data_IF_651390951501
#
_entry.id   IF_651390951501
#
_cell.length_a   1.000
_cell.length_b   1.000
_cell.length_c   1.000
_cell.angle_alpha   90.00
_cell.angle_beta   90.00
_cell.angle_gamma   90.00
#
_symmetry.space_group_name_H-M   'P 1'
#
loop_
_entity.id
_entity.type
_entity.pdbx_description
1 polymer ?
#
# COMPACT_ATOMS: atom_id res chain seq x y z
N UNK A 1 2.61 16.43 -18.37
CA UNK A 1 1.77 16.02 -17.64
C UNK A 1 2.44 14.53 -17.01
N UNK A 2 2.30 14.39 -15.40
CA UNK A 2 2.64 13.75 -14.73
C UNK A 2 1.29 12.89 -14.94
N UNK A 3 1.80 11.37 -15.58
CA UNK A 3 0.87 10.01 -15.12
C UNK A 3 0.49 10.01 -13.98
N UNK A 4 -0.86 9.17 -13.59
CA UNK A 4 -1.10 8.69 -12.47
C UNK A 4 0.00 7.50 -11.95
N UNK A 5 0.84 7.06 -12.98
CA UNK A 5 1.65 5.48 -12.34
C UNK A 5 3.26 6.44 -11.81
N UNK A 6 3.54 7.79 -12.43
CA UNK A 6 4.03 8.77 -11.55
C UNK A 6 4.08 8.97 -10.22
N UNK A 7 2.54 9.58 -10.26
CA UNK A 7 2.33 9.49 -8.80
C UNK A 7 2.32 8.18 -7.54
N UNK A 8 1.99 7.48 -8.26
CA UNK A 8 1.80 5.89 -7.60
C UNK A 8 3.88 5.65 -7.19
N UNK A 9 4.37 5.79 -8.40
CA UNK A 9 5.76 5.66 -7.99
C UNK A 9 6.85 6.46 -6.95
N UNK A 10 6.34 7.59 -7.02
CA UNK A 10 6.78 8.92 -6.27
C UNK A 10 6.20 8.73 -4.77
N UNK A 11 5.16 8.09 -4.44
CA UNK A 11 4.71 8.04 -3.00
C UNK A 11 5.14 6.66 -2.37
N UNK A 12 5.81 5.54 -3.10
CA UNK A 12 6.45 4.24 -3.12
C UNK A 12 7.44 4.22 -2.41
N UNK A 13 8.42 5.42 -3.77
CA UNK A 13 9.70 5.34 -3.74
C UNK A 13 10.02 6.17 -1.82
N UNK A 14 9.17 7.16 -1.33
CA UNK A 14 9.68 7.90 -0.66
C UNK A 14 8.74 7.28 1.12
N UNK A 15 8.44 6.30 0.86
CA UNK A 15 7.94 5.42 1.67
C UNK A 15 8.32 3.87 1.80
N UNK A 16 8.94 3.47 2.98
CA UNK A 16 9.15 1.84 2.83
C UNK A 16 8.05 1.00 3.49
N UNK A 17 7.31 2.02 4.36
CA UNK A 17 5.92 1.17 4.86
C UNK A 17 4.96 1.49 3.18
N UNK A 18 5.29 2.52 2.78
CA UNK A 18 3.87 2.24 1.56
C UNK A 18 3.85 1.06 0.55
N UNK A 19 5.04 1.00 0.26
CA UNK A 19 5.69 0.13 -0.81
C UNK A 19 5.41 -1.33 -0.17
N UNK A 20 5.07 -1.29 1.48
CA UNK A 20 5.04 -2.98 1.72
C UNK A 20 3.49 -2.75 1.90
N UNK A 21 2.91 -2.30 2.03
CA UNK A 21 1.70 -2.07 2.36
C UNK A 21 0.84 -2.57 0.78
N UNK A 22 1.48 -1.53 0.17
CA UNK A 22 0.81 -2.09 -1.70
C UNK A 22 1.22 -3.37 -2.39
N UNK A 23 2.17 -3.94 -1.78
CA UNK A 23 2.76 -5.31 -1.71
C UNK A 23 1.59 -6.65 -0.93
N UNK A 24 1.20 -6.11 -0.01
CA UNK A 24 0.51 -7.46 1.00
C UNK A 24 -0.47 -6.94 0.25
N UNK A 25 -1.47 -5.55 -0.22
CA UNK A 25 -2.71 -5.60 -1.00
C UNK A 25 -2.68 -5.68 -2.14
N UNK A 26 -1.58 -6.60 -2.65
CA UNK A 26 -1.59 -7.54 -4.38
C UNK A 26 -2.97 -8.21 -4.18
N UNK A 27 -3.20 -9.15 -3.10
CA UNK A 27 -4.29 -9.83 -2.27
C UNK A 27 -5.13 -8.73 -1.50
N UNK A 28 -6.26 -9.06 -1.28
CA UNK A 28 -7.28 -8.71 -1.06
C UNK A 28 -6.95 -8.69 0.87
N UNK A 29 -6.62 -7.37 1.48
CA UNK A 29 -6.79 -8.08 3.02
C UNK A 29 -7.62 -6.68 3.74
N UNK A 30 -7.78 -7.02 5.24
CA UNK A 30 -8.44 -6.35 5.96
C UNK A 30 -7.41 -5.55 6.65
N UNK A 31 -7.30 -4.39 7.28
CA UNK A 31 -7.33 -3.79 8.18
C UNK A 31 -6.20 -4.72 8.98
N UNK A 32 -6.78 -5.62 9.54
CA UNK A 32 -6.32 -6.50 10.68
C UNK A 32 -4.93 -7.55 10.46
N UNK A 33 -5.44 -8.06 8.86
CA UNK A 33 -4.46 -8.57 8.43
C UNK A 33 -3.31 -8.18 7.38
N UNK A 34 -3.47 -6.65 7.35
CA UNK A 34 -2.26 -6.13 7.05
C UNK A 34 -1.83 -5.47 7.55
N UNK A 35 -1.98 -4.83 8.77
CA UNK A 35 -1.04 -4.93 10.64
C UNK A 35 -0.50 -6.00 11.06
N UNK A 36 -1.12 -7.42 10.33
CA UNK A 36 -0.20 -8.67 11.18
C UNK A 36 1.05 -8.91 10.78
N UNK A 37 0.87 -8.71 8.76
CA UNK A 37 2.19 -9.01 8.07
C UNK A 37 3.21 -7.91 7.91
N UNK A 38 2.47 -6.53 8.02
CA UNK A 38 3.26 -5.65 8.69
C UNK A 38 4.46 -5.67 9.53
N UNK A 39 3.92 -6.17 10.86
CA UNK A 39 4.31 -6.45 12.18
C UNK A 39 5.50 -7.39 11.27
N UNK A 40 5.15 -8.35 10.65
CA UNK A 40 6.21 -9.96 10.34
C UNK A 40 7.40 -8.87 9.49
N UNK A 41 7.09 -8.43 8.83
CA UNK A 41 8.02 -7.73 7.58
C UNK A 41 9.33 -6.67 8.37
N UNK A 42 8.64 -6.12 9.47
CA UNK A 42 9.31 -5.20 10.31
C UNK A 42 9.73 -5.99 11.54
N UNK A 43 9.74 -7.22 11.87
CA UNK A 43 10.59 -7.97 12.81
C UNK A 43 9.45 -7.78 14.31
N UNK A 44 8.44 -7.00 13.68
CA UNK A 44 7.97 -7.11 15.68
C UNK A 44 7.45 -5.69 15.86
N UNK A 45 7.99 -4.55 14.69
CA UNK A 45 7.61 -3.30 14.95
C UNK A 45 6.29 -3.39 14.83
N UNK A 46 4.94 -2.98 15.74
CA UNK A 46 3.96 -2.35 15.48
C UNK A 46 3.63 -0.74 14.74
N UNK A 47 2.98 -0.77 13.48
CA UNK A 47 2.28 0.41 13.51
C UNK A 47 0.88 0.49 14.25
N UNK A 48 0.93 1.63 14.54
CA UNK A 48 -0.49 1.74 15.54
C UNK A 48 -1.66 1.85 14.59
N UNK A 49 -3.26 1.45 14.38
CA UNK A 49 -4.10 1.49 14.14
C UNK A 49 -4.47 3.01 13.31
N UNK A 50 -4.16 4.12 14.19
CA UNK A 50 -4.35 5.83 13.50
C UNK A 50 -3.26 6.01 12.35
N UNK A 51 -1.97 5.57 12.47
CA UNK A 51 -1.33 5.57 11.48
C UNK A 51 -1.46 4.40 10.45
N UNK A 52 -1.59 3.22 10.67
CA UNK A 52 -2.04 2.53 9.21
C UNK A 52 -2.83 3.01 8.75
N UNK A 53 -4.31 3.58 9.41
CA UNK A 53 -5.36 4.19 8.23
C UNK A 53 -4.52 5.07 7.46
N UNK A 54 -3.91 6.41 8.40
CA UNK A 54 -3.13 7.29 7.53
C UNK A 54 -2.53 7.13 6.43
N UNK A 55 -1.62 5.95 6.20
CA UNK A 55 -1.15 5.36 5.07
C UNK A 55 -2.32 4.94 3.99
N UNK A 56 -3.35 4.07 4.47
CA UNK A 56 -4.08 3.97 3.48
C UNK A 56 -5.19 4.73 2.94
N UNK A 57 -5.37 5.33 3.63
CA UNK A 57 -5.73 6.88 3.29
C UNK A 57 -5.04 7.50 1.59
N UNK A 58 -3.36 7.97 2.40
CA UNK A 58 -2.97 8.45 1.16
C UNK A 58 -2.57 7.82 0.22
N UNK A 59 -2.95 6.35 0.14
CA UNK A 59 -2.31 5.38 -0.85
C UNK A 59 -3.07 5.19 -1.69
N UNK A 60 -4.71 5.60 -1.05
CA UNK A 60 -5.90 5.32 -1.90
C UNK A 60 -5.95 6.98 -2.56
N UNK A 61 -5.78 7.76 -2.05
CA UNK A 61 -5.47 9.46 -2.53
C UNK A 61 -4.77 9.66 -3.71
N UNK A 62 -3.76 8.74 -3.76
CA UNK A 62 -2.59 7.86 -4.74
C UNK A 62 -3.34 7.50 -5.80
N UNK A 63 -4.28 7.26 -6.03
CA UNK A 63 -5.16 5.57 -6.60
C UNK A 63 -4.06 4.30 -6.34
N UNK A 64 -3.21 4.18 -5.80
CA UNK A 64 -2.56 2.80 -4.85
C UNK A 64 -3.19 1.97 -4.32
N UNK A 65 -4.38 1.95 -3.72
CA UNK A 65 -5.30 1.35 -3.05
C UNK A 65 -6.47 1.73 -3.79
N UNK A 66 -7.66 0.47 -3.79
CA UNK A 66 -8.56 0.98 -3.68
C UNK A 66 -9.29 0.34 -2.21
N UNK A 67 -10.55 0.66 -1.45
CA UNK A 67 -11.33 0.06 -0.26
C UNK A 67 -12.42 -0.77 -1.04
N UNK A 68 -12.74 -2.19 -0.91
CA UNK A 68 -14.07 -2.85 -1.63
C UNK A 68 -14.37 -3.89 -0.27
N UNK A 69 -15.89 -4.21 -0.27
CA UNK A 69 -16.41 -5.08 0.71
C UNK A 69 -15.53 -5.36 2.27
N UNK A 70 -14.90 -4.56 2.91
CA UNK A 70 -14.71 -4.38 3.76
C UNK A 70 -12.75 -4.76 3.33
N UNK A 71 -11.89 -5.24 2.47
CA UNK A 71 -10.65 -5.49 1.94
C UNK A 71 -10.19 -3.97 1.64
N UNK A 72 -8.79 -4.04 1.79
CA UNK A 72 -8.03 -3.04 0.68
C UNK A 72 -7.29 -3.80 -0.46
N UNK A 73 -6.87 -3.26 -1.17
CA UNK A 73 -7.03 -4.01 -2.63
C UNK A 73 -5.58 -2.71 -3.08
N UNK A 74 -4.42 -3.52 -3.80
CA UNK A 74 -3.87 -3.02 -4.85
C UNK A 74 -4.60 -2.46 -6.25
N UNK A 75 -4.52 -1.34 -6.85
CA UNK A 75 -5.00 -1.06 -8.04
C UNK A 75 -4.82 -1.58 -9.33
N UNK A 76 -4.70 -1.53 -10.46
CA UNK A 76 -4.04 -1.95 -11.76
C UNK A 76 -2.98 -1.47 -11.83
N UNK A 77 -3.02 0.07 -11.99
CA UNK A 77 -2.01 0.97 -11.99
C UNK A 77 -1.09 0.48 -10.96
N UNK A 78 -1.06 0.58 -9.97
CA UNK A 78 -0.23 -0.11 -8.34
C UNK A 78 0.19 -1.35 -9.03
N UNK A 79 -0.28 -2.26 -9.30
CA UNK A 79 0.24 -3.43 -9.92
C UNK A 79 1.25 -3.32 -10.71
N UNK A 80 0.98 -2.50 -12.16
CA UNK A 80 2.15 -2.55 -12.82
C UNK A 80 3.17 -1.20 -12.58
N UNK A 81 2.95 -0.39 -11.58
CA UNK A 81 3.93 0.11 -11.00
C UNK A 81 5.10 -0.75 -10.53
N UNK A 82 4.31 -1.51 -9.30
CA UNK A 82 5.50 -2.53 -8.74
C UNK A 82 5.92 -3.36 -9.47
N UNK A 83 5.65 -3.85 -10.21
CA UNK A 83 6.03 -4.65 -11.37
C UNK A 83 7.13 -3.83 -12.64
N UNK A 84 6.85 -2.77 -12.93
CA UNK A 84 8.17 -2.11 -13.15
C UNK A 84 9.29 -1.75 -12.30
N UNK A 85 9.13 -1.67 -11.34
CA UNK A 85 9.98 -0.27 -10.70
C UNK A 85 10.89 -1.56 -9.42
N UNK A 86 9.98 -2.61 -8.91
CA UNK A 86 10.32 -3.11 -7.87
C UNK A 86 9.87 -4.97 -8.20
N UNK A 87 10.18 -5.31 -9.10
CA UNK A 87 9.95 -6.41 -9.24
C UNK A 87 11.35 -6.77 -10.61
#
# INVERSE_FOLDING_TARGET
METVEDKIADVLAKSKVSLEIVKICMVPKTVSEIGKELRTIFKGQSIDSHTLGSFLRSLEKAKALKFDEGKWKATDEAKRVIAKYWL
#
